data_IF_481127095596
#
_entry.id   IF_481127095596
#
_cell.length_a   1.000
_cell.length_b   1.000
_cell.length_c   1.000
_cell.angle_alpha   90.00
_cell.angle_beta   90.00
_cell.angle_gamma   90.00
#
_symmetry.space_group_name_H-M   'P 1'
#
loop_
_entity.id
_entity.type
_entity.pdbx_description
1 polymer ?
#
# COMPACT_ATOMS: atom_id res chain seq x y z
N UNK A 1 10.71 25.69 -9.51
CA UNK A 1 9.59 25.92 -9.17
C UNK A 1 9.65 25.40 -8.04
N UNK A 2 8.42 26.17 -7.55
CA UNK A 2 7.67 25.34 -6.50
C UNK A 2 6.44 23.83 -6.89
N UNK A 3 6.04 24.50 -8.29
CA UNK A 3 4.98 24.02 -8.75
C UNK A 3 5.34 22.58 -8.50
N UNK A 4 6.80 21.74 -8.81
CA UNK A 4 6.57 20.68 -8.77
C UNK A 4 6.20 20.23 -7.73
N UNK A 5 6.36 20.75 -6.58
CA UNK A 5 6.43 20.19 -5.20
C UNK A 5 4.80 19.29 -4.99
N UNK A 6 3.85 20.08 -5.98
CA UNK A 6 2.78 19.54 -5.55
C UNK A 6 2.62 18.50 -6.41
N UNK A 7 3.47 18.24 -7.45
CA UNK A 7 3.23 17.35 -8.63
C UNK A 7 3.84 15.61 -7.82
N UNK A 8 3.87 15.83 -6.31
CA UNK A 8 4.00 14.44 -6.02
C UNK A 8 3.08 13.74 -6.16
N UNK A 9 3.39 12.66 -6.92
CA UNK A 9 2.33 11.36 -7.46
C UNK A 9 1.78 10.76 -5.96
N UNK A 10 0.31 10.48 -5.95
CA UNK A 10 -0.08 10.35 -5.07
C UNK A 10 0.28 8.81 -4.82
N UNK A 11 0.17 8.44 -5.94
CA UNK A 11 1.00 6.84 -5.72
C UNK A 11 2.66 6.92 -5.08
N UNK A 12 3.52 7.41 -4.90
CA UNK A 12 4.41 7.39 -4.42
C UNK A 12 4.35 7.94 -2.94
N UNK A 13 3.32 8.93 -2.26
CA UNK A 13 3.05 9.36 -1.38
C UNK A 13 2.56 7.32 -0.25
N UNK A 14 1.89 7.20 -1.07
CA UNK A 14 1.03 5.31 -0.79
C UNK A 14 2.21 4.95 -0.94
N UNK A 15 3.15 5.19 -1.44
CA UNK A 15 4.51 3.77 -1.02
C UNK A 15 5.19 4.42 0.18
N UNK A 16 5.51 5.77 -0.06
CA UNK A 16 5.82 5.82 1.50
C UNK A 16 5.29 5.61 2.85
N UNK A 17 3.47 5.67 2.53
CA UNK A 17 2.94 4.74 4.14
C UNK A 17 3.43 3.70 3.80
N UNK A 18 2.85 3.46 3.02
CA UNK A 18 2.89 1.59 3.39
C UNK A 18 4.40 1.41 4.01
N UNK A 19 5.87 1.71 3.18
CA UNK A 19 6.95 0.98 3.63
C UNK A 19 7.06 1.59 5.17
N UNK A 20 6.67 2.65 5.74
CA UNK A 20 5.88 3.11 7.04
C UNK A 20 5.58 2.47 7.41
N UNK A 21 4.65 1.47 7.26
CA UNK A 21 3.17 0.96 8.02
C UNK A 21 4.31 -0.75 7.75
N UNK A 22 5.14 -1.19 7.14
CA UNK A 22 5.93 -1.90 7.38
C UNK A 22 6.97 -2.15 7.80
N UNK A 23 7.81 -0.56 8.07
CA UNK A 23 8.41 -0.99 9.37
C UNK A 23 8.49 -0.62 10.50
N UNK A 24 7.01 -0.11 10.87
CA UNK A 24 6.28 -0.11 12.26
C UNK A 24 5.89 -1.76 12.23
N UNK A 25 5.86 -2.25 12.13
CA UNK A 25 5.21 -4.14 12.06
C UNK A 25 5.98 -4.98 11.75
N UNK A 26 7.36 -4.65 11.58
CA UNK A 26 8.62 -5.42 11.43
C UNK A 26 8.20 -6.50 12.82
N UNK A 27 8.06 -6.63 13.85
CA UNK A 27 8.30 -7.36 14.82
C UNK A 27 7.23 -8.34 14.68
N UNK A 28 6.15 -8.11 14.14
CA UNK A 28 4.93 -8.81 14.29
C UNK A 28 5.36 -10.07 13.80
N UNK A 29 4.44 -11.02 14.91
CA UNK A 29 4.44 -12.67 14.51
C UNK A 29 4.13 -12.82 12.79
N UNK A 30 3.18 -11.64 12.27
CA UNK A 30 3.32 -12.26 10.95
C UNK A 30 3.38 -11.17 10.12
N UNK A 31 4.13 -10.10 9.99
CA UNK A 31 4.22 -8.93 9.39
C UNK A 31 3.35 -8.97 7.99
N UNK A 32 3.36 -9.57 7.21
CA UNK A 32 2.72 -9.87 6.09
C UNK A 32 0.92 -9.48 6.78
N UNK A 33 0.87 -10.31 7.40
CA UNK A 33 -0.45 -10.59 7.58
C UNK A 33 -0.76 -8.65 8.28
N UNK A 34 -0.12 -8.57 8.97
CA UNK A 34 -0.29 -7.77 10.14
C UNK A 34 -0.47 -6.11 9.33
N UNK A 35 -0.06 -6.10 7.74
CA UNK A 35 0.78 -5.10 6.96
C UNK A 35 -1.00 -4.83 6.14
N UNK A 36 -1.21 -6.32 5.84
CA UNK A 36 -2.27 -6.46 5.02
C UNK A 36 -3.69 -5.80 5.73
N UNK A 37 -3.89 -6.58 7.02
CA UNK A 37 -4.89 -5.85 8.14
C UNK A 37 -4.91 -4.89 8.46
N UNK A 38 -3.81 -3.96 8.48
CA UNK A 38 -3.94 -2.73 8.68
C UNK A 38 -4.21 -1.87 7.95
N UNK A 39 -3.83 -1.64 6.36
CA UNK A 39 -4.57 -1.49 4.93
C UNK A 39 -6.00 -1.75 5.18
N UNK A 40 -6.43 -2.97 5.19
CA UNK A 40 -7.84 -3.37 4.73
C UNK A 40 -8.87 -2.60 6.13
N UNK A 41 -8.77 -1.96 7.08
CA UNK A 41 -8.76 -1.50 8.23
C UNK A 41 -8.87 -0.26 7.94
N UNK A 42 -7.99 0.59 7.58
CA UNK A 42 -7.72 1.87 7.57
C UNK A 42 -7.54 2.50 6.00
N UNK A 43 -6.94 1.71 4.74
CA UNK A 43 -7.39 2.77 3.89
C UNK A 43 -8.50 2.21 3.11
N UNK A 44 -9.07 3.14 2.78
CA UNK A 44 -9.65 3.13 1.26
C UNK A 44 -9.96 2.18 -0.04
N UNK A 45 -10.65 1.69 -0.56
CA UNK A 45 -10.92 0.58 -1.80
C UNK A 45 -9.85 1.41 -2.67
N UNK A 46 -9.94 2.80 -3.11
CA UNK A 46 -9.39 3.66 -4.13
C UNK A 46 -8.10 3.81 -3.59
N UNK A 47 -7.64 4.33 -2.62
CA UNK A 47 -6.12 4.18 -2.28
C UNK A 47 -5.20 2.99 -2.41
N UNK A 48 -5.94 1.76 -2.08
CA UNK A 48 -5.24 0.50 -2.05
C UNK A 48 -5.28 -0.04 -3.73
N UNK A 49 -6.71 0.15 -4.52
CA UNK A 49 -6.34 0.42 -5.93
C UNK A 49 -4.69 0.95 -6.27
N UNK A 50 -5.11 2.31 -6.28
CA UNK A 50 -3.95 3.31 -6.49
C UNK A 50 -2.57 2.69 -6.43
N UNK A 51 -2.78 2.06 -5.46
CA UNK A 51 -1.27 1.81 -5.24
C UNK A 51 -1.28 0.18 -5.61
N UNK A 52 -1.58 -0.94 -5.85
CA UNK A 52 -1.62 -1.62 -6.85
C UNK A 52 -1.66 -1.27 -8.28
N UNK A 53 -2.14 -0.57 -8.93
CA UNK A 53 -1.87 -0.13 -9.83
C UNK A 53 -0.59 0.68 -10.44
N UNK A 54 0.29 1.05 -9.45
CA UNK A 54 1.46 1.69 -9.38
C UNK A 54 2.37 0.77 -9.71
N UNK A 55 2.44 -0.15 -8.76
CA UNK A 55 2.83 -1.56 -8.57
C UNK A 55 3.73 -1.64 -7.77
N UNK A 56 4.52 -2.45 -7.57
CA UNK A 56 5.58 -3.01 -6.35
C UNK A 56 6.70 -1.93 -6.42
N UNK A 57 6.99 -1.19 -7.53
CA UNK A 57 8.63 -0.37 -7.36
C UNK A 57 8.60 0.45 -5.83
N UNK A 58 9.53 0.41 -5.24
CA UNK A 58 9.79 1.14 -3.91
C UNK A 58 9.30 0.56 -2.77
N UNK A 59 8.52 -0.69 -2.67
CA UNK A 59 8.08 -1.00 -1.97
C UNK A 59 8.83 -2.20 -1.30
N UNK A 60 8.69 -2.37 -0.13
CA UNK A 60 9.69 -3.29 1.10
C UNK A 60 9.17 -4.59 0.53
N UNK A 61 9.86 -5.57 0.64
CA UNK A 61 9.33 -7.02 0.42
C UNK A 61 8.19 -7.39 1.12
N UNK A 62 7.71 -7.73 2.37
CA UNK A 62 7.03 -7.21 3.43
C UNK A 62 5.73 -6.77 2.81
N UNK A 63 5.98 -5.45 2.70
CA UNK A 63 4.31 -4.30 1.85
C UNK A 63 4.18 -5.32 0.34
N UNK A 64 5.26 -5.51 -0.19
CA UNK A 64 4.58 -6.57 -1.27
C UNK A 64 3.94 -7.54 -1.45
N UNK A 65 4.56 -8.69 -0.12
CA UNK A 65 3.78 -9.60 0.03
C UNK A 65 2.32 -9.63 0.66
N UNK A 66 2.33 -8.13 1.21
CA UNK A 66 1.13 -7.81 2.12
C UNK A 66 0.19 -6.94 0.81
N UNK A 67 0.15 -6.92 0.16
CA UNK A 67 0.07 -6.69 -1.31
C UNK A 67 -1.07 -7.34 -1.73
N UNK A 68 0.10 -8.51 -2.03
CA UNK A 68 -0.30 -9.73 -3.11
C UNK A 68 -1.57 -10.01 -2.38
N UNK A 69 -1.84 -10.13 -1.30
CA UNK A 69 -2.83 -10.55 -0.31
C UNK A 69 -3.82 -10.03 -0.75
N UNK A 70 -4.10 -8.60 -0.70
CA UNK A 70 -5.23 -7.96 -0.75
C UNK A 70 -5.57 -7.69 -1.99
N UNK A 71 -4.40 -7.68 -2.79
CA UNK A 71 -5.27 -7.89 -4.30
C UNK A 71 -6.43 -8.37 -4.80
N UNK A 72 -6.58 -9.81 -4.19
CA UNK A 72 -8.22 -9.99 -4.89
C UNK A 72 -9.09 -9.85 -4.29
N UNK A 73 -9.13 -9.10 -2.97
CA UNK A 73 -10.46 -8.20 -2.19
C UNK A 73 -10.33 -7.18 -3.01
N UNK A 74 -9.50 -6.67 -3.25
CA UNK A 74 -9.34 -4.97 -4.08
C UNK A 74 -10.27 -5.50 -5.09
N UNK A 75 -9.46 -6.11 -6.28
CA UNK A 75 -10.49 -5.90 -7.31
C UNK A 75 -11.45 -7.00 -7.63
N UNK A 76 -12.24 -7.23 -6.50
CA UNK A 76 -13.30 -8.29 -6.28
C UNK A 76 -14.30 -6.64 -5.87
N UNK A 77 -14.00 -5.88 -4.73
CA UNK A 77 -14.69 -4.92 -4.53
C UNK A 77 -14.91 -3.58 -5.89
N UNK A 78 -13.68 -3.08 -6.68
CA UNK A 78 -13.35 -2.75 -7.14
C UNK A 78 -14.17 -2.73 -8.53
N UNK A 79 -13.83 -4.40 -9.02
CA UNK A 79 -14.54 -4.37 -10.52
C UNK A 79 -16.11 -4.29 -10.33
N UNK A 80 -16.53 -5.08 -9.68
CA UNK A 80 -17.48 -4.97 -9.03
C UNK A 80 -18.24 -5.88 -10.58
#
# INVERSE_FOLDING_TARGET
MSAETHTVDTGEKLVRMVNQIARNLTHDKDPVAAIAQHIHAFWTVRMQQQLLDRGPEGLDPVAIAALERLAPAVSAAHGG
#
